data_IF_923497420431
#
_entry.id   IF_923497420431
#
_cell.length_a   1.000
_cell.length_b   1.000
_cell.length_c   1.000
_cell.angle_alpha   90.00
_cell.angle_beta   90.00
_cell.angle_gamma   90.00
#
_symmetry.space_group_name_H-M   'P 1'
#
loop_
_entity.id
_entity.type
_entity.pdbx_description
1 polymer ?
#
# COMPACT_ATOMS: atom_id res chain seq x y z
N UNK A 1 -18.37 20.60 -74.52
CA UNK A 1 -19.51 20.64 -74.08
C UNK A 1 -19.53 19.68 -73.41
N UNK A 2 -20.39 19.37 -72.48
CA UNK A 2 -20.71 18.86 -71.72
C UNK A 2 -19.76 17.92 -70.83
N UNK A 3 -20.34 17.98 -69.37
CA UNK A 3 -20.42 17.28 -68.22
C UNK A 3 -19.74 15.49 -68.07
N UNK A 4 -19.00 15.18 -67.07
CA UNK A 4 -19.52 14.83 -65.64
C UNK A 4 -18.51 14.19 -65.01
N UNK A 5 -18.66 15.11 -63.65
CA UNK A 5 -18.97 14.64 -62.59
C UNK A 5 -17.68 14.32 -61.91
N UNK A 6 -16.31 14.62 -61.12
CA UNK A 6 -15.36 14.08 -60.20
C UNK A 6 -16.60 13.37 -58.77
N UNK A 7 -16.01 12.00 -59.10
CA UNK A 7 -16.30 11.27 -58.57
C UNK A 7 -15.08 11.02 -57.83
N UNK A 8 -15.02 11.55 -56.24
CA UNK A 8 -14.46 11.88 -55.21
C UNK A 8 -14.56 9.96 -54.99
N UNK A 9 -12.91 9.32 -55.06
CA UNK A 9 -13.23 7.80 -54.79
C UNK A 9 -12.51 8.21 -53.08
N UNK A 10 -12.94 8.38 -52.04
CA UNK A 10 -12.51 8.52 -51.05
C UNK A 10 -13.68 7.29 -50.60
N UNK A 11 -13.66 5.90 -50.94
CA UNK A 11 -13.88 4.79 -50.34
C UNK A 11 -13.72 4.23 -48.96
N UNK A 12 -14.10 5.35 -48.00
CA UNK A 12 -13.45 5.36 -46.82
C UNK A 12 -14.36 4.47 -46.32
N UNK A 13 -13.93 2.95 -45.96
CA UNK A 13 -14.99 1.50 -45.38
C UNK A 13 -15.72 2.62 -44.14
N UNK A 14 -16.97 2.31 -44.24
CA UNK A 14 -17.88 2.94 -42.87
C UNK A 14 -17.65 1.45 -42.51
N UNK A 15 -16.46 1.27 -41.31
CA UNK A 15 -16.61 -0.03 -40.59
C UNK A 15 -17.39 -0.05 -39.63
N UNK A 16 -18.64 -1.12 -38.92
CA UNK A 16 -19.88 -1.07 -39.04
C UNK A 16 -19.27 -1.08 -37.01
N UNK A 17 -18.05 -0.73 -36.73
CA UNK A 17 -17.73 -1.14 -35.54
C UNK A 17 -17.32 -0.16 -34.81
N UNK A 18 -17.18 1.41 -34.88
CA UNK A 18 -16.93 2.24 -34.37
C UNK A 18 -17.90 3.12 -33.47
N UNK A 19 -18.79 2.41 -32.71
CA UNK A 19 -19.44 2.49 -31.52
C UNK A 19 -19.78 1.53 -30.77
N UNK A 20 -18.90 0.59 -30.08
CA UNK A 20 -19.38 -0.31 -28.63
C UNK A 20 -17.62 0.13 -28.29
N UNK A 21 -17.13 0.40 -27.29
CA UNK A 21 -16.12 0.67 -26.09
C UNK A 21 -17.10 -0.78 -25.73
N UNK A 22 -16.09 -1.67 -25.25
CA UNK A 22 -16.84 -2.78 -24.81
C UNK A 22 -16.22 -2.67 -23.44
N UNK A 23 -15.68 -1.74 -22.73
CA UNK A 23 -15.58 -1.43 -21.65
C UNK A 23 -15.84 -0.70 -20.59
N UNK A 24 -17.06 -0.48 -20.95
CA UNK A 24 -18.20 0.30 -20.08
C UNK A 24 -19.65 0.05 -19.81
N UNK A 25 -19.95 -1.44 -20.12
CA UNK A 25 -20.92 -2.08 -19.59
C UNK A 25 -20.75 -1.61 -17.93
N UNK A 26 -21.17 -0.61 -16.91
CA UNK A 26 -21.51 -0.30 -15.74
C UNK A 26 -22.03 -2.11 -15.26
N UNK A 27 -20.60 -2.45 -14.71
CA UNK A 27 -20.67 -3.56 -14.15
C UNK A 27 -21.94 -3.37 -12.41
N UNK A 28 -23.02 -4.08 -12.81
CA UNK A 28 -24.00 -4.00 -11.62
C UNK A 28 -23.36 -4.47 -10.69
N UNK A 29 -23.18 -3.28 -9.80
CA UNK A 29 -22.50 -3.95 -8.20
C UNK A 29 -22.90 -4.74 -7.86
N UNK A 30 -22.31 -5.81 -7.39
CA UNK A 30 -22.76 -6.80 -7.30
C UNK A 30 -23.81 -7.07 -5.71
N UNK A 31 -25.09 -7.79 -5.28
CA UNK A 31 -25.91 -7.78 -4.46
C UNK A 31 -25.20 -7.95 -3.32
N UNK A 32 -25.52 -7.07 -2.25
CA UNK A 32 -25.09 -7.28 -0.96
C UNK A 32 -25.41 -8.64 -0.42
N UNK A 33 -26.80 -8.71 -0.37
CA UNK A 33 -27.83 -9.56 0.42
C UNK A 33 -26.87 -10.89 -0.22
N UNK A 34 -27.01 -11.22 -1.38
CA UNK A 34 -26.15 -12.64 -2.06
C UNK A 34 -24.80 -12.55 -1.50
N UNK A 35 -24.15 -11.73 -2.07
CA UNK A 35 -22.91 -11.79 -1.43
C UNK A 35 -22.90 -12.39 0.27
N UNK A 36 -23.30 -11.33 1.27
CA UNK A 36 -23.55 -11.85 2.70
C UNK A 36 -23.53 -13.51 2.43
N UNK A 37 -24.77 -14.06 1.74
CA UNK A 37 -24.86 -15.56 1.60
C UNK A 37 -23.40 -16.16 1.46
N UNK A 38 -23.00 -16.02 0.84
CA UNK A 38 -21.38 -16.67 -0.21
C UNK A 38 -20.98 -16.65 0.67
N UNK A 39 -20.36 -16.33 1.50
CA UNK A 39 -19.52 -16.11 2.58
C UNK A 39 -19.16 -17.43 3.68
N UNK A 40 -20.40 -17.81 3.47
CA UNK A 40 -20.42 -19.18 4.65
C UNK A 40 -20.67 -20.26 3.64
N UNK A 41 -20.31 -20.21 2.30
CA UNK A 41 -20.56 -21.70 1.07
C UNK A 41 -19.64 -22.56 1.26
N UNK A 42 -19.68 -23.79 1.16
CA UNK A 42 -18.91 -24.45 0.68
C UNK A 42 -18.19 -24.57 -0.36
N UNK A 43 -18.36 -23.92 -1.41
CA UNK A 43 -17.66 -23.63 -2.83
C UNK A 43 -16.35 -22.30 -2.15
N UNK A 44 -15.40 -22.92 -2.43
CA UNK A 44 -14.03 -21.96 -2.25
C UNK A 44 -14.13 -20.40 -3.17
N UNK A 45 -14.43 -21.16 -4.52
CA UNK A 45 -14.47 -20.00 -5.69
C UNK A 45 -15.89 -18.77 -4.92
N UNK A 46 -16.91 -19.48 -4.59
CA UNK A 46 -18.08 -18.37 -3.95
C UNK A 46 -17.67 -18.16 -2.78
N UNK A 47 -17.09 -18.07 -2.15
CA UNK A 47 -16.76 -17.63 -0.70
C UNK A 47 -15.44 -16.29 -0.90
N UNK A 48 -14.19 -16.83 -1.90
CA UNK A 48 -13.56 -15.55 -2.39
C UNK A 48 -13.85 -14.90 -3.01
N UNK A 49 -15.22 -14.47 -3.96
CA UNK A 49 -15.95 -13.76 -4.97
C UNK A 49 -16.62 -12.80 -3.44
N UNK A 50 -17.63 -13.48 -2.97
CA UNK A 50 -18.16 -13.02 -1.93
C UNK A 50 -16.88 -12.14 -1.37
N UNK A 51 -16.00 -12.61 -0.68
CA UNK A 51 -15.02 -11.62 0.14
C UNK A 51 -14.33 -10.66 -0.81
N UNK A 52 -14.42 -10.57 -2.11
CA UNK A 52 -13.43 -9.95 -2.63
C UNK A 52 -14.76 -8.64 -3.18
N UNK A 53 -15.78 -9.10 -3.43
CA UNK A 53 -17.09 -7.94 -3.29
C UNK A 53 -17.20 -6.95 -2.58
N UNK A 54 -16.83 -7.34 -0.92
CA UNK A 54 -16.83 -6.56 0.47
C UNK A 54 -15.63 -5.30 0.23
N UNK A 55 -14.93 -5.75 -0.76
CA UNK A 55 -13.60 -4.59 -0.87
C UNK A 55 -14.28 -3.26 -1.87
N UNK A 56 -15.44 -3.65 -2.29
CA UNK A 56 -15.65 -2.07 -3.19
C UNK A 56 -17.19 -1.58 -2.40
N UNK A 57 -17.99 -2.78 -2.20
CA UNK A 57 -19.63 -2.79 -1.30
C UNK A 57 -19.41 -1.96 0.04
N UNK A 58 -18.33 -2.12 0.89
CA UNK A 58 -17.90 -1.87 2.04
C UNK A 58 -19.42 -1.81 3.02
N UNK A 59 -19.42 -2.56 2.74
CA UNK A 59 -21.17 -3.20 4.25
C UNK A 59 -20.21 -3.84 5.27
N UNK A 60 -20.65 -2.90 6.39
CA UNK A 60 -19.94 -3.43 7.68
C UNK A 60 -20.86 -4.87 8.08
N UNK A 61 -21.65 -4.99 7.49
CA UNK A 61 -22.69 -6.73 7.96
C UNK A 61 -21.79 -7.77 7.57
N UNK A 62 -20.50 -7.70 6.87
CA UNK A 62 -19.96 -8.40 6.30
C UNK A 62 -18.97 -8.70 7.60
N UNK A 63 -18.71 -7.78 8.36
CA UNK A 63 -17.09 -7.67 8.69
C UNK A 63 -17.10 -8.80 9.39
N UNK A 64 -18.35 -9.17 10.82
CA UNK A 64 -18.32 -10.42 11.79
C UNK A 64 -18.12 -11.80 11.17
N UNK A 65 -18.59 -12.31 9.55
CA UNK A 65 -18.07 -13.45 8.66
C UNK A 65 -16.77 -13.16 8.04
N UNK A 66 -16.18 -12.00 7.73
CA UNK A 66 -15.32 -12.25 6.92
C UNK A 66 -14.17 -12.67 8.22
N UNK A 67 -14.38 -12.16 9.75
CA UNK A 67 -13.85 -12.30 10.62
C UNK A 67 -13.60 -13.79 10.82
N UNK A 68 -14.58 -14.64 10.82
CA UNK A 68 -14.76 -16.02 10.77
C UNK A 68 -13.62 -16.63 9.73
N UNK A 69 -13.59 -16.00 8.25
CA UNK A 69 -13.33 -16.40 7.18
C UNK A 69 -11.44 -16.38 7.16
N UNK A 70 -11.02 -15.54 8.51
CA UNK A 70 -9.51 -15.55 8.36
C UNK A 70 -8.67 -16.88 8.95
N UNK A 71 -9.73 -18.06 9.24
CA UNK A 71 -9.73 -19.45 9.38
C UNK A 71 -9.70 -20.04 8.39
N UNK A 72 -10.16 -19.51 7.02
CA UNK A 72 -10.40 -20.73 5.48
C UNK A 72 -9.37 -21.11 5.59
N UNK A 73 -9.48 -22.88 5.05
CA UNK A 73 -8.41 -23.64 4.60
C UNK A 73 -7.31 -23.01 3.37
N UNK A 74 -8.22 -22.38 2.51
CA UNK A 74 -7.76 -22.00 1.10
C UNK A 74 -7.45 -20.61 1.62
N UNK A 75 -5.35 -20.19 1.12
CA UNK A 75 -5.00 -18.93 1.04
C UNK A 75 -5.58 -18.09 0.48
N UNK A 76 -6.14 -18.55 -0.93
CA UNK A 76 -6.75 -17.28 -1.59
C UNK A 76 -7.92 -16.96 -1.25
N UNK A 77 -8.87 -17.60 -0.14
CA UNK A 77 -10.20 -17.02 0.42
C UNK A 77 -9.26 -15.80 1.54
N UNK A 78 -8.48 -15.80 2.25
CA UNK A 78 -7.58 -15.38 3.52
C UNK A 78 -7.46 -14.06 3.11
N UNK A 79 -6.58 -14.30 1.95
CA UNK A 79 -6.05 -12.90 1.04
C UNK A 79 -7.26 -12.15 0.46
N UNK A 80 -8.28 -12.34 0.44
CA UNK A 80 -9.78 -11.56 -0.32
C UNK A 80 -9.75 -11.69 0.62
N UNK A 81 -10.15 -11.90 1.93
CA UNK A 81 -10.55 -11.59 3.02
C UNK A 81 -9.67 -10.42 3.87
N UNK A 82 -8.60 -10.09 3.66
CA UNK A 82 -7.38 -9.26 4.71
C UNK A 82 -7.91 -8.44 3.56
N UNK A 83 -7.88 -8.42 2.37
CA UNK A 83 -8.57 -7.03 1.48
C UNK A 83 -9.12 -6.81 1.91
N UNK A 84 -10.40 -7.07 2.17
CA UNK A 84 -12.08 -7.05 2.57
C UNK A 84 -12.42 -6.17 3.79
N UNK A 85 -11.40 -6.61 4.70
CA UNK A 85 -11.13 -6.05 6.47
C UNK A 85 -10.43 -4.93 5.99
N UNK A 86 -8.91 -4.83 5.26
CA UNK A 86 -8.69 -3.37 4.89
C UNK A 86 -9.71 -2.24 4.39
N UNK A 87 -10.18 -3.09 3.41
CA UNK A 87 -11.56 -1.58 2.94
C UNK A 87 -12.86 -1.84 3.49
N UNK A 88 -12.65 -2.04 4.90
CA UNK A 88 -14.39 -2.25 5.72
C UNK A 88 -13.10 -1.81 6.78
N UNK A 89 -12.40 -1.01 7.30
CA UNK A 89 -11.75 -0.61 8.70
C UNK A 89 -12.74 -1.15 10.14
N UNK A 90 -12.46 -1.62 10.69
CA UNK A 90 -13.16 -2.23 11.89
C UNK A 90 -11.81 -2.47 13.18
N UNK A 91 -12.39 -1.52 14.52
CA UNK A 91 -11.65 -2.43 15.60
C UNK A 91 -11.07 -3.35 16.04
N UNK A 92 -12.60 -4.40 15.86
CA UNK A 92 -12.95 -5.51 16.12
C UNK A 92 -11.93 -6.53 15.07
N UNK A 93 -11.18 -6.34 14.03
CA UNK A 93 -10.30 -7.12 13.29
C UNK A 93 -9.28 -6.90 13.28
N UNK A 94 -8.50 -6.11 14.61
CA UNK A 94 -7.13 -5.68 14.54
C UNK A 94 -6.77 -7.15 15.57
N UNK A 95 -7.17 -7.36 16.46
CA UNK A 95 -6.65 -8.35 17.00
C UNK A 95 -6.23 -10.01 16.36
N UNK A 96 -7.64 -10.35 15.17
CA UNK A 96 -7.47 -11.23 14.34
C UNK A 96 -6.74 -11.45 13.11
N UNK A 97 -6.57 -9.97 12.56
CA UNK A 97 -5.73 -9.93 11.54
C UNK A 97 -3.97 -10.40 12.68
N UNK A 98 -3.96 -9.36 14.19
CA UNK A 98 -2.26 -9.79 14.11
C UNK A 98 -2.37 -11.23 14.54
N UNK A 99 -3.19 -12.00 14.75
CA UNK A 99 -2.75 -13.32 15.19
C UNK A 99 -2.82 -14.25 13.86
N UNK A 100 -3.55 -13.48 12.94
CA UNK A 100 -3.47 -14.48 11.29
C UNK A 100 -1.83 -13.89 10.71
N UNK A 101 -1.40 -12.49 11.44
CA UNK A 101 -0.24 -12.49 10.63
C UNK A 101 1.25 -13.12 11.19
N UNK A 102 0.58 -13.59 12.64
CA UNK A 102 2.12 -14.37 13.29
C UNK A 102 1.88 -15.83 12.90
N UNK A 103 0.60 -16.23 12.69
CA UNK A 103 0.44 -17.98 12.40
C UNK A 103 0.35 -18.36 11.12
N UNK A 104 0.16 -17.41 9.76
CA UNK A 104 -0.32 -17.44 8.26
C UNK A 104 1.45 -17.59 7.78
N UNK A 105 1.40 -18.87 7.03
CA UNK A 105 2.54 -19.23 6.45
C UNK A 105 2.76 -18.58 4.85
N UNK A 106 1.40 -17.91 4.69
CA UNK A 106 1.35 -17.75 3.30
C UNK A 106 1.92 -16.00 2.94
N UNK A 107 2.87 -15.64 2.48
CA UNK A 107 3.30 -14.31 2.25
C UNK A 107 2.27 -13.05 1.60
N UNK A 108 1.98 -13.79 0.59
CA UNK A 108 -0.01 -12.98 0.21
C UNK A 108 -0.83 -12.50 1.07
N UNK A 109 -0.98 -13.73 1.89
CA UNK A 109 -2.29 -13.06 2.79
C UNK A 109 -1.23 -12.47 3.80
N UNK A 110 -0.34 -12.59 4.63
CA UNK A 110 0.63 -11.74 5.06
C UNK A 110 0.73 -10.16 4.80
N UNK A 111 0.92 -9.88 3.62
CA UNK A 111 0.85 -8.88 2.74
C UNK A 111 -0.32 -8.20 3.18
N UNK A 112 -1.68 -8.75 2.61
CA UNK A 112 -2.85 -8.25 2.91
C UNK A 112 -3.31 -7.82 4.53
N UNK A 113 -2.79 -8.79 4.94
CA UNK A 113 -3.12 -8.52 6.98
C UNK A 113 -1.85 -7.74 7.20
N UNK A 114 -1.24 -7.38 6.66
CA UNK A 114 -0.22 -5.80 6.94
C UNK A 114 -0.83 -4.55 6.62
N UNK A 115 -1.19 -4.82 4.95
CA UNK A 115 -1.96 -3.69 4.54
C UNK A 115 -3.24 -2.89 4.95
N UNK A 116 -4.01 -4.09 5.93
CA UNK A 116 -5.49 -4.23 6.52
C UNK A 116 -4.85 -3.51 8.04
N UNK A 117 -4.09 -4.25 8.46
CA UNK A 117 -3.69 -3.61 9.88
C UNK A 117 -3.46 -1.89 9.81
N UNK A 118 -2.74 -1.64 8.72
CA UNK A 118 -2.16 -0.24 8.86
C UNK A 118 -3.57 0.43 8.15
N UNK A 119 -4.50 0.60 7.22
CA UNK A 119 -5.75 1.09 6.93
C UNK A 119 -6.84 1.29 8.29
N UNK A 120 -6.91 -0.03 9.62
CA UNK A 120 -7.44 0.01 10.69
C UNK A 120 -6.68 1.09 11.49
N UNK A 121 -5.47 1.46 11.20
CA UNK A 121 -5.36 2.82 12.19
C UNK A 121 -5.03 2.50 13.87
N UNK A 122 -4.78 1.42 14.37
CA UNK A 122 -4.99 1.31 15.62
C UNK A 122 -3.77 0.85 16.61
N UNK A 123 -3.21 1.36 17.36
CA UNK A 123 -2.25 1.39 17.02
C UNK A 123 -1.71 -0.03 18.37
N UNK A 124 -2.20 -1.26 18.22
CA UNK A 124 -2.21 -2.27 18.96
C UNK A 124 -1.02 -3.26 17.63
N UNK A 125 -1.38 -2.74 16.64
CA UNK A 125 -1.25 -3.39 15.12
C UNK A 125 0.83 -2.78 15.07
N UNK A 126 1.53 -1.86 16.03
CA UNK A 126 2.62 -1.50 15.71
C UNK A 126 3.70 -2.18 16.12
N UNK A 127 3.56 -3.00 17.16
CA UNK A 127 4.41 -3.76 17.56
C UNK A 127 4.52 -5.04 16.41
N UNK A 128 3.82 -5.97 16.42
CA UNK A 128 3.98 -6.64 15.10
C UNK A 128 3.92 -6.33 13.77
N UNK A 129 3.91 -4.77 13.09
CA UNK A 129 4.25 -4.55 12.15
C UNK A 129 5.50 -4.08 12.02
N UNK A 130 5.86 -3.65 13.23
CA UNK A 130 7.94 -3.56 13.61
C UNK A 130 8.33 -4.82 13.24
N UNK A 131 7.89 -5.79 13.79
CA UNK A 131 8.22 -7.21 13.73
C UNK A 131 8.44 -7.63 12.35
N UNK A 132 7.19 -7.28 11.84
CA UNK A 132 7.22 -7.69 10.07
C UNK A 132 8.49 -6.90 9.58
N UNK A 133 8.24 -5.64 9.49
CA UNK A 133 9.45 -5.05 9.47
C UNK A 133 10.68 -6.05 9.11
N UNK A 134 11.27 -6.32 10.04
CA UNK A 134 12.61 -6.54 10.57
C UNK A 134 13.06 -8.06 10.05
N UNK A 135 11.54 -9.00 9.79
CA UNK A 135 11.54 -10.64 9.65
C UNK A 135 11.24 -11.55 8.69
N UNK A 136 10.55 -10.50 8.11
CA UNK A 136 9.59 -11.25 7.22
C UNK A 136 10.19 -11.41 5.55
N UNK A 137 8.98 -11.54 4.75
CA UNK A 137 9.91 -11.97 2.97
C UNK A 137 9.46 -9.98 2.45
N UNK A 138 10.65 -9.87 1.69
CA UNK A 138 10.38 -8.27 1.33
C UNK A 138 9.39 -7.47 0.92
N UNK A 139 8.21 -8.58 0.43
CA UNK A 139 7.01 -7.90 -0.38
C UNK A 139 6.23 -7.59 1.03
N UNK A 140 6.41 -8.19 2.60
CA UNK A 140 5.35 -7.64 3.86
C UNK A 140 6.23 -6.78 4.23
N UNK A 141 7.77 -6.88 4.22
CA UNK A 141 8.53 -5.55 4.81
C UNK A 141 8.31 -4.18 4.48
N UNK A 142 8.09 -4.50 3.01
CA UNK A 142 7.99 -3.27 2.66
C UNK A 142 6.36 -2.70 2.68
N UNK A 143 5.13 -3.64 2.83
CA UNK A 143 3.93 -2.96 3.74
C UNK A 143 4.03 -2.24 4.72
N UNK A 144 5.02 -3.26 5.48
CA UNK A 144 5.02 -2.80 7.22
C UNK A 144 5.16 -1.39 7.48
N UNK A 145 6.03 -0.88 6.19
CA UNK A 145 6.96 0.34 6.47
C UNK A 145 5.50 1.25 5.99
N UNK A 146 4.57 1.02 5.27
CA UNK A 146 3.97 2.10 4.84
C UNK A 146 2.77 1.88 5.88
N UNK A 147 2.24 0.92 6.53
CA UNK A 147 1.29 0.97 7.48
C UNK A 147 1.65 1.45 8.93
N UNK A 148 3.25 1.28 9.22
CA UNK A 148 3.67 1.86 10.36
C UNK A 148 3.57 3.40 10.49
N UNK A 149 3.57 3.98 9.06
CA UNK A 149 3.68 5.80 8.72
C UNK A 149 2.31 5.74 8.78
N UNK A 150 1.32 5.14 8.54
CA UNK A 150 -0.02 5.33 8.66
C UNK A 150 -0.83 5.30 9.60
N UNK A 151 -0.53 4.72 10.67
CA UNK A 151 -0.86 4.18 11.88
C UNK A 151 -0.29 5.59 13.04
N UNK A 152 1.03 5.60 12.94
CA UNK A 152 1.91 6.33 14.16
C UNK A 152 1.84 8.17 13.88
N UNK A 153 1.49 8.07 12.36
CA UNK A 153 0.66 9.56 12.25
C UNK A 153 -0.25 10.41 12.89
N UNK A 154 -1.10 10.02 13.95
CA UNK A 154 -2.05 10.39 14.87
C UNK A 154 -1.22 10.82 16.00
N UNK A 155 -0.02 10.19 16.85
CA UNK A 155 0.16 10.35 18.13
C UNK A 155 1.75 10.29 18.46
N UNK A 156 2.42 10.99 18.33
CA UNK A 156 3.92 11.12 18.83
C UNK A 156 4.83 9.95 19.45
N UNK A 157 3.98 9.74 20.18
CA UNK A 157 4.65 8.45 21.28
C UNK A 157 4.86 7.40 20.18
N UNK A 158 4.35 6.94 18.93
CA UNK A 158 3.81 5.75 18.37
C UNK A 158 5.07 6.22 16.93
N UNK A 159 5.12 7.48 16.65
CA UNK A 159 5.84 8.40 15.76
C UNK A 159 7.30 7.89 16.16
N UNK A 160 7.83 8.19 17.39
CA UNK A 160 9.03 7.94 18.17
C UNK A 160 9.66 6.56 18.15
N UNK A 161 8.81 5.55 18.50
CA UNK A 161 8.56 4.12 18.37
C UNK A 161 9.03 3.22 16.94
N UNK A 162 8.04 3.85 15.95
CA UNK A 162 8.30 3.82 14.25
C UNK A 162 9.77 3.87 13.94
N UNK A 163 9.91 5.61 13.91
CA UNK A 163 10.84 6.15 14.08
C UNK A 163 12.79 4.82 13.41
N UNK A 164 13.12 4.66 14.41
CA UNK A 164 14.18 3.56 14.60
C UNK A 164 14.40 2.64 13.82
N UNK A 165 13.33 1.07 13.90
CA UNK A 165 13.52 0.29 13.15
C UNK A 165 13.24 0.82 11.29
N UNK A 166 12.64 1.75 11.03
CA UNK A 166 12.38 2.58 9.49
C UNK A 166 13.65 2.90 9.40
N UNK A 167 14.36 3.79 9.88
CA UNK A 167 15.58 4.00 10.31
C UNK A 167 16.52 2.98 9.41
N UNK A 168 16.76 1.64 10.30
CA UNK A 168 17.37 0.28 10.39
C UNK A 168 17.13 0.05 9.07
N UNK A 169 15.68 0.00 8.31
CA UNK A 169 14.96 -0.93 6.87
C UNK A 169 15.86 -0.15 5.94
N UNK A 170 15.51 1.64 6.10
CA UNK A 170 16.25 2.22 5.07
C UNK A 170 18.10 2.18 4.60
N UNK A 171 18.73 2.04 6.05
CA UNK A 171 20.04 1.55 6.09
C UNK A 171 20.66 0.42 5.72
N UNK A 172 19.85 -0.67 5.58
CA UNK A 172 20.00 -1.97 6.01
C UNK A 172 19.19 -3.27 4.90
N UNK A 173 18.18 -2.69 4.84
CA UNK A 173 17.63 -4.05 3.96
C UNK A 173 17.64 -3.53 2.90
N UNK A 174 17.86 -5.42 2.53
CA UNK A 174 18.66 -5.79 0.83
C UNK A 174 18.28 -5.85 -0.40
N UNK A 175 16.47 -5.33 -0.08
CA UNK A 175 15.98 -4.77 -0.75
C UNK A 175 15.33 -3.16 -0.89
N UNK A 176 16.13 -2.72 -2.37
CA UNK A 176 15.83 -1.28 -2.82
C UNK A 176 14.59 -0.76 -2.32
N UNK A 177 13.80 -1.63 -2.84
CA UNK A 177 12.13 -1.41 -2.58
C UNK A 177 11.75 -1.14 -1.49
N UNK A 178 12.19 -2.06 0.17
CA UNK A 178 11.77 -1.20 0.90
C UNK A 178 12.82 -0.32 1.55
N UNK A 179 14.00 0.10 1.23
CA UNK A 179 14.66 1.05 1.68
C UNK A 179 13.76 2.40 1.02
N UNK A 180 13.78 2.16 -0.17
CA UNK A 180 12.82 3.06 -0.44
C UNK A 180 11.41 3.64 0.14
N UNK A 181 10.38 2.67 0.50
CA UNK A 181 9.77 2.43 1.42
C UNK A 181 9.93 3.00 2.52
N UNK A 182 11.13 3.17 3.50
CA UNK A 182 11.27 3.21 4.44
C UNK A 182 11.57 4.77 4.42
N UNK A 183 12.13 5.14 3.33
CA UNK A 183 12.51 6.60 3.10
C UNK A 183 11.38 7.47 2.88
N UNK A 184 10.12 6.92 2.53
CA UNK A 184 9.08 7.65 2.14
C UNK A 184 8.27 7.83 3.60
N UNK A 185 8.23 6.64 4.01
CA UNK A 185 7.25 6.30 5.42
C UNK A 185 8.03 7.60 6.49
N UNK A 186 10.03 7.58 6.39
CA UNK A 186 10.22 8.87 7.39
C UNK A 186 9.81 9.93 6.54
N UNK A 187 9.87 10.33 5.61
CA UNK A 187 9.69 11.61 4.88
C UNK A 187 7.94 12.03 5.72
N UNK A 188 7.22 10.98 5.64
CA UNK A 188 5.96 11.17 6.21
C UNK A 188 5.93 11.08 7.78
N UNK A 189 6.67 11.12 8.70
CA UNK A 189 6.49 11.26 10.04
C UNK A 189 7.40 12.77 10.75
N UNK A 190 8.23 12.60 10.14
CA UNK A 190 8.84 13.56 10.56
C UNK A 190 8.81 15.02 10.11
N UNK A 191 7.84 15.23 9.11
CA UNK A 191 6.92 16.96 9.44
C UNK A 191 5.96 16.44 10.53
N UNK A 192 6.05 15.93 11.37
CA UNK A 192 4.66 15.96 12.58
C UNK A 192 5.81 15.90 13.82
N UNK A 193 7.05 16.00 13.52
CA UNK A 193 8.38 15.75 14.66
C UNK A 193 8.73 17.11 15.23
N UNK A 194 8.75 17.55 16.19
CA UNK A 194 9.74 18.56 17.08
C UNK A 194 10.94 17.88 16.74
N UNK A 195 12.13 18.99 16.54
CA UNK A 195 13.55 18.90 16.28
C UNK A 195 14.01 17.58 18.03
N UNK A 196 14.65 16.78 17.79
CA UNK A 196 14.97 15.82 18.48
C UNK A 196 16.25 14.83 18.21
N UNK A 197 16.68 14.38 18.82
CA UNK A 197 18.01 13.30 18.20
C UNK A 197 17.09 12.32 17.22
N UNK A 198 15.75 11.49 17.48
CA UNK A 198 15.13 10.91 16.87
C UNK A 198 15.00 11.18 15.34
N UNK A 199 14.64 12.39 15.07
CA UNK A 199 13.98 13.34 14.12
C UNK A 199 16.09 13.75 12.90
N UNK A 200 16.99 14.26 14.17
CA UNK A 200 18.41 14.66 13.54
C UNK A 200 18.42 13.20 12.84
N UNK A 201 18.30 12.22 13.23
CA UNK A 201 18.56 10.49 13.27
C UNK A 201 18.23 10.16 11.85
N UNK A 202 16.85 10.66 11.52
CA UNK A 202 16.42 9.83 10.26
C UNK A 202 16.81 11.23 9.01
N UNK A 203 16.73 12.25 9.51
CA UNK A 203 17.02 13.18 8.49
C UNK A 203 18.62 12.78 7.88
N UNK A 204 19.58 12.77 8.92
CA UNK A 204 20.39 11.82 8.55
C UNK A 204 20.79 10.63 7.50
N UNK A 205 19.92 9.50 8.28
CA UNK A 205 19.42 8.57 6.90
C UNK A 205 19.23 8.70 6.09
N UNK A 206 18.03 9.93 6.10
CA UNK A 206 17.72 10.36 4.61
C UNK A 206 18.55 11.01 4.15
N UNK A 207 19.77 11.70 4.06
CA UNK A 207 21.16 12.44 3.55
C UNK A 207 21.86 11.48 2.71
N UNK A 208 22.35 10.37 4.04
CA UNK A 208 23.21 8.90 3.56
C UNK A 208 22.05 8.46 2.60
N UNK A 209 20.96 7.86 2.62
CA UNK A 209 20.07 7.25 1.50
C UNK A 209 20.70 8.29 -0.15
N UNK A 210 20.36 9.24 -0.11
CA UNK A 210 20.28 10.34 -1.24
C UNK A 210 21.78 10.54 -1.75
N UNK A 211 22.82 10.24 -1.13
CA UNK A 211 23.89 10.31 -1.52
C UNK A 211 24.64 8.72 -1.90
N UNK A 212 24.43 7.80 -0.71
CA UNK A 212 25.38 7.24 -0.88
C UNK A 212 24.86 5.60 -1.12
N UNK A 213 23.13 5.42 -1.41
CA UNK A 213 22.45 4.00 -1.57
C UNK A 213 22.84 3.47 -3.18
N UNK A 214 22.54 2.60 -3.64
CA UNK A 214 23.42 2.15 -4.75
C UNK A 214 21.98 2.13 -6.01
N UNK A 215 20.70 2.50 -5.30
CA UNK A 215 19.51 2.24 -6.16
C UNK A 215 19.11 3.85 -6.01
N UNK A 216 18.77 3.67 -7.52
CA UNK A 216 18.39 5.42 -8.06
C UNK A 216 16.95 5.65 -7.16
N UNK A 217 15.70 4.67 -6.82
CA UNK A 217 14.65 4.78 -6.20
C UNK A 217 14.42 4.94 -4.93
N UNK A 218 15.32 4.50 -4.57
CA UNK A 218 15.60 5.00 -3.22
C UNK A 218 16.26 6.34 -3.16
N UNK A 219 17.15 6.36 -3.90
CA UNK A 219 17.89 7.98 -3.88
C UNK A 219 16.75 9.45 -4.42
N UNK A 220 15.58 8.92 -4.87
CA UNK A 220 14.78 9.78 -5.60
C UNK A 220 13.63 10.32 -4.16
N UNK A 221 13.29 8.59 -3.54
CA UNK A 221 12.55 8.41 -2.30
C UNK A 221 12.95 9.22 -1.31
N UNK A 222 14.43 9.04 -0.86
CA UNK A 222 14.64 9.78 -0.07
C UNK A 222 15.20 11.76 -0.26
N UNK A 223 15.81 11.97 -1.54
CA UNK A 223 15.14 13.55 -1.95
C UNK A 223 13.70 13.85 -1.81
N UNK A 224 12.44 13.18 -2.31
CA UNK A 224 11.16 13.32 -1.83
C UNK A 224 10.62 13.74 -0.37
N UNK A 225 11.72 12.56 0.44
CA UNK A 225 11.21 12.59 1.82
C UNK A 225 12.14 13.92 2.18
N UNK A 226 13.28 14.41 2.27
CA UNK A 226 13.91 15.49 2.07
C UNK A 226 13.85 16.46 2.08
N UNK A 227 13.22 17.17 1.05
CA UNK A 227 11.83 17.86 0.16
C UNK A 227 10.76 17.95 0.87
N UNK A 228 9.99 17.13 1.19
CA UNK A 228 9.20 16.78 2.05
C UNK A 228 8.97 17.13 3.16
N UNK A 229 9.92 17.12 4.02
CA UNK A 229 10.19 17.39 5.85
C UNK A 229 11.19 18.64 5.41
N UNK A 230 11.71 19.33 4.16
CA UNK A 230 11.89 20.74 4.73
C UNK A 230 13.31 21.05 5.59
N UNK A 231 13.75 20.32 6.13
CA UNK A 231 15.02 20.28 6.78
C UNK A 231 16.02 20.63 6.38
N UNK A 232 16.94 22.23 6.56
CA UNK A 232 17.58 22.97 6.19
C UNK A 232 19.06 22.27 5.36
N UNK A 233 19.34 21.14 6.07
CA UNK A 233 20.15 20.32 5.81
C UNK A 233 20.23 19.80 4.31
N UNK A 234 19.05 19.03 4.23
CA UNK A 234 18.74 18.06 3.56
C UNK A 234 18.46 18.87 2.14
N UNK A 235 17.87 20.40 2.47
CA UNK A 235 17.78 21.35 1.17
C UNK A 235 18.62 21.86 0.85
N UNK A 236 19.68 22.24 1.41
CA UNK A 236 21.12 22.91 0.98
C UNK A 236 21.81 21.56 0.49
N UNK A 237 21.83 20.54 0.74
CA UNK A 237 22.65 19.38 -0.15
C UNK A 237 22.28 18.51 -1.28
N UNK A 238 20.79 19.03 -1.57
CA UNK A 238 20.09 19.07 -2.94
C UNK A 238 20.29 19.97 -3.44
N UNK A 239 20.31 21.12 -3.63
CA UNK A 239 20.80 22.37 -4.38
C UNK A 239 22.54 21.88 -4.83
N UNK A 240 23.23 21.77 -3.81
CA UNK A 240 24.75 21.82 -4.31
C UNK A 240 24.53 20.25 -5.02
N UNK A 241 24.02 19.00 -4.77
CA UNK A 241 23.94 18.02 -6.00
C UNK A 241 23.45 18.15 -7.18
N UNK A 242 22.71 19.23 -7.29
CA UNK A 242 22.03 19.54 -8.71
C UNK A 242 23.08 20.80 -9.41
N UNK A 243 23.69 21.69 -8.43
CA UNK A 243 24.32 22.80 -8.78
C UNK A 243 25.50 22.26 -9.64
N UNK A 244 26.09 20.39 -9.00
CA UNK A 244 27.33 19.60 -9.48
C UNK A 244 26.99 18.85 -10.78
N UNK A 245 25.16 18.87 -10.73
CA UNK A 245 24.95 18.04 -11.91
C UNK A 245 24.64 16.32 -11.48
N UNK A 246 24.90 16.06 -10.37
CA UNK A 246 25.09 14.67 -9.63
C UNK A 246 23.44 13.85 -10.06
N UNK A 247 22.73 15.02 -9.86
CA UNK A 247 20.79 14.47 -9.68
C UNK A 247 20.39 15.63 -10.51
#
# INVERSE_FOLDING_TARGET
MYDNEILDSSNSLNNPLDGSDPDQAAEIPPDPEEMLSLLTSAHVSERMIAARAFCELRDERAIAPLLEMLNDICPLVRVSVAYALGRNPSLSAVEPLIDLLARDWNGYVRKGVVWALGNCGDRRAIEPLVHALKTDISAVRLWAASSLAQIAKVNYEDIITVLPPLIEGLRRDLIAAVRSNCAWSIGQLCRELPLNVIYATAIDALIEALVEDEDLGVKEDARGALLKVGDPRGLQLIEELELEGII
#
